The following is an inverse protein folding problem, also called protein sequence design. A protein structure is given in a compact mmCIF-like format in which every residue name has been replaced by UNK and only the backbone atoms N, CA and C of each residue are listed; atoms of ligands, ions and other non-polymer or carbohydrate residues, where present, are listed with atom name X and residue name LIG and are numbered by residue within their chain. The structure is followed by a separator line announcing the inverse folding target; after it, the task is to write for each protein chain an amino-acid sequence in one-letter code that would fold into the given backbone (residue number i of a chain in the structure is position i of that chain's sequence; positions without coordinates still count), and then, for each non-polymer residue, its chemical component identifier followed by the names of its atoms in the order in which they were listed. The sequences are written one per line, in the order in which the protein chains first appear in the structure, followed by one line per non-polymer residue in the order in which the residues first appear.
data_IF_607023115309
#
_entry.id   IF_607023115309
#
_cell.length_a   1.000
_cell.length_b   1.000
_cell.length_c   1.000
_cell.angle_alpha   90.00
_cell.angle_beta   90.00
_cell.angle_gamma   90.00
#
_symmetry.space_group_name_H-M   'P 1'
#
loop_
_entity.id
_entity.type
_entity.pdbx_description
1 polymer ?
#
# COMPACT_ATOMS: atom_id res chain seq x y z
N UNK A 1 -31.54 8.36 -2.79
CA UNK A 1 -30.31 7.41 -3.26
C UNK A 1 -29.44 7.99 -2.36
N UNK A 2 -28.70 8.82 -1.98
CA UNK A 2 -28.12 9.27 -1.20
C UNK A 2 -27.46 8.28 0.28
N UNK A 3 -28.75 7.70 0.53
CA UNK A 3 -28.74 6.85 1.97
C UNK A 3 -28.43 5.64 1.63
N UNK A 4 -28.77 5.13 0.54
CA UNK A 4 -28.29 3.74 0.38
C UNK A 4 -26.66 3.71 0.06
N UNK A 5 -26.37 4.61 -0.17
CA UNK A 5 -24.73 4.41 -0.92
C UNK A 5 -23.82 4.30 0.13
N UNK A 6 -24.02 5.03 1.44
CA UNK A 6 -23.59 4.80 2.22
C UNK A 6 -22.82 3.47 3.53
N UNK A 7 -24.26 2.90 3.07
CA UNK A 7 -24.49 1.46 3.88
C UNK A 7 -23.99 0.66 3.05
N UNK A 8 -23.71 0.15 1.65
CA UNK A 8 -22.95 -0.57 0.80
C UNK A 8 -21.83 -0.16 0.48
N UNK A 9 -20.86 1.28 0.67
CA UNK A 9 -19.49 1.13 0.94
C UNK A 9 -18.67 0.69 2.48
N UNK A 10 -19.70 0.47 3.00
CA UNK A 10 -18.97 0.18 4.52
C UNK A 10 -19.26 -1.19 4.60
N UNK A 11 -19.96 -1.99 3.63
CA UNK A 11 -19.95 -3.63 3.92
C UNK A 11 -19.03 -4.32 2.88
N UNK A 12 -18.52 -3.74 2.07
CA UNK A 12 -17.74 -3.27 1.35
C UNK A 12 -15.79 -3.74 1.41
N UNK A 13 -15.66 -2.48 2.39
CA UNK A 13 -14.79 -1.24 2.43
C UNK A 13 -13.78 -2.41 3.37
N UNK A 14 -14.31 -3.30 4.15
CA UNK A 14 -13.49 -4.64 5.39
C UNK A 14 -12.12 -5.05 4.21
N UNK A 15 -12.55 -5.29 3.18
CA UNK A 15 -11.90 -6.10 1.98
C UNK A 15 -11.11 -5.37 1.08
N UNK A 16 -10.98 -4.12 0.90
CA UNK A 16 -10.43 -3.28 -0.38
C UNK A 16 -9.19 -2.44 0.17
N UNK A 17 -9.36 -1.52 1.33
CA UNK A 17 -8.19 -1.05 1.86
C UNK A 17 -7.09 -0.63 1.87
N UNK A 18 -6.50 -1.59 1.24
CA UNK A 18 -5.14 -1.65 1.09
C UNK A 18 -4.23 -2.01 -0.43
N UNK A 19 -5.40 -1.56 -1.93
CA UNK A 19 -4.42 -1.63 -2.76
C UNK A 19 -4.26 -0.03 -3.18
N UNK A 20 -3.84 0.59 -2.88
CA UNK A 20 -3.30 1.93 -2.98
C UNK A 20 -1.60 2.24 -3.00
N UNK A 21 -1.22 1.74 -3.47
CA UNK A 21 0.41 1.74 -3.71
C UNK A 21 1.24 1.54 -5.19
N UNK A 22 1.34 2.09 -6.09
CA UNK A 22 2.22 2.12 -7.18
C UNK A 22 2.50 1.20 -7.78
N UNK A 23 1.79 0.86 -9.05
CA UNK A 23 2.75 -0.01 -10.44
C UNK A 23 2.65 0.63 -11.54
N UNK A 24 3.73 1.20 -12.18
CA UNK A 24 3.54 1.63 -13.14
C UNK A 24 5.46 0.42 -13.45
N UNK A 25 4.71 -0.83 -14.07
CA UNK A 25 5.76 -0.94 -15.31
C UNK A 25 4.80 -2.21 -16.06
N UNK A 26 5.15 -1.77 -17.34
CA UNK A 26 5.03 -2.21 -18.64
C UNK A 26 5.84 -3.68 -18.33
N UNK A 27 5.66 -5.18 -18.27
CA UNK A 27 6.16 -6.14 -19.18
C UNK A 27 5.45 -7.25 -19.46
N UNK A 28 5.18 -7.48 -20.49
CA UNK A 28 4.91 -9.26 -21.13
C UNK A 28 3.71 -9.88 -20.64
N UNK A 29 3.07 -9.80 -21.82
CA UNK A 29 2.10 -11.48 -22.26
C UNK A 29 3.13 -12.06 -22.22
N UNK A 30 2.73 -13.34 -21.40
CA UNK A 30 3.70 -14.89 -21.58
C UNK A 30 3.40 -15.88 -20.08
N UNK A 31 1.89 -16.40 -20.15
CA UNK A 31 1.90 -17.55 -20.13
C UNK A 31 0.12 -18.29 -19.80
N UNK A 32 -0.38 -18.11 -21.17
CA UNK A 32 -1.48 -19.53 -20.76
C UNK A 32 -1.20 -20.32 -21.09
N UNK A 33 -0.98 -21.36 -20.32
CA UNK A 33 -1.51 -22.62 -20.35
C UNK A 33 -0.57 -23.65 -19.08
N UNK A 34 -1.39 -23.08 -18.15
CA UNK A 34 -1.27 -24.42 -17.10
C UNK A 34 -2.76 -24.63 -16.50
N UNK A 35 -3.11 -25.83 -16.85
CA UNK A 35 -4.25 -26.73 -15.99
C UNK A 35 -5.22 -26.57 -15.43
N UNK A 36 -6.39 -26.78 -15.79
CA UNK A 36 -7.31 -26.94 -15.25
C UNK A 36 -7.01 -28.02 -14.33
N UNK A 37 -7.00 -27.38 -13.10
CA UNK A 37 -7.76 -27.71 -11.49
C UNK A 37 -8.41 -27.21 -10.87
N UNK A 38 -9.83 -26.11 -11.42
CA UNK A 38 -10.23 -25.43 -10.03
C UNK A 38 -10.91 -26.24 -8.77
N UNK A 39 -9.20 -26.37 -8.09
CA UNK A 39 -9.57 -26.33 -6.63
C UNK A 39 -10.95 -25.04 -5.95
N UNK A 40 -11.96 -25.71 -5.73
CA UNK A 40 -12.79 -25.27 -5.22
C UNK A 40 -12.08 -24.25 -4.20
N UNK A 41 -11.81 -22.78 -4.34
CA UNK A 41 -11.91 -21.91 -3.09
C UNK A 41 -12.76 -21.69 -2.20
N UNK A 42 -12.80 -21.77 -1.05
CA UNK A 42 -13.73 -21.77 -0.10
C UNK A 42 -14.06 -20.87 0.07
N UNK A 43 -15.42 -20.16 -0.25
CA UNK A 43 -16.29 -19.50 0.16
C UNK A 43 -16.26 -18.90 1.22
N UNK A 44 -16.26 -17.47 1.77
CA UNK A 44 -16.81 -17.09 3.15
C UNK A 44 -18.30 -16.91 3.29
N UNK A 45 -19.07 -17.67 3.79
CA UNK A 45 -20.24 -17.16 4.34
C UNK A 45 -20.54 -16.40 5.64
N UNK A 46 -21.49 -15.85 5.45
CA UNK A 46 -21.73 -15.17 6.64
C UNK A 46 -22.39 -16.19 7.90
N UNK A 47 -22.09 -15.28 9.01
CA UNK A 47 -22.47 -16.28 10.16
C UNK A 47 -24.14 -15.46 10.63
N UNK A 48 -24.89 -16.65 10.52
CA UNK A 48 -26.30 -15.49 10.33
C UNK A 48 -26.38 -15.78 12.14
N UNK A 49 -26.85 -14.43 12.24
CA UNK A 49 -26.90 -14.04 14.00
C UNK A 49 -28.75 -13.61 13.82
N UNK A 50 -29.14 -13.55 15.25
CA UNK A 50 -30.34 -12.84 15.11
C UNK A 50 -29.68 -11.08 15.79
N UNK A 51 -29.46 -10.21 15.19
CA UNK A 51 -28.34 -9.33 15.95
C UNK A 51 -29.09 -8.65 16.97
N UNK A 52 -30.58 -8.56 17.46
CA UNK A 52 -31.14 -7.88 18.31
C UNK A 52 -31.31 -8.91 19.38
N UNK A 53 -30.35 -9.94 19.64
CA UNK A 53 -30.17 -10.78 20.84
C UNK A 53 -28.81 -10.33 21.25
N UNK A 54 -27.71 -9.76 20.17
CA UNK A 54 -26.74 -9.84 20.80
C UNK A 54 -26.15 -8.23 21.23
N UNK A 55 -27.07 -7.64 20.21
CA UNK A 55 -26.31 -5.94 19.73
C UNK A 55 -28.00 -4.93 20.27
N UNK A 56 -27.82 -3.78 21.22
CA UNK A 56 -28.79 -3.09 21.19
C UNK A 56 -28.12 -1.42 20.68
N UNK A 57 -28.58 -0.91 19.64
CA UNK A 57 -28.24 0.50 18.81
C UNK A 57 -28.60 1.20 19.75
N UNK A 58 -27.68 2.30 20.12
CA UNK A 58 -27.69 3.16 20.94
C UNK A 58 -28.34 4.29 20.33
N UNK A 59 -28.08 5.69 20.68
CA UNK A 59 -28.02 6.90 19.31
C UNK A 59 -27.20 6.55 18.30
N UNK A 60 -28.00 6.63 16.88
CA UNK A 60 -27.19 6.41 16.03
C UNK A 60 -27.85 7.32 14.90
N UNK A 61 -29.28 8.48 14.91
CA UNK A 61 -30.07 9.99 14.58
C UNK A 61 -29.48 10.97 15.16
N UNK A 62 -29.02 12.35 14.75
CA UNK A 62 -28.73 13.08 14.90
C UNK A 62 -27.09 13.42 15.41
N UNK A 63 -26.18 12.43 14.97
CA UNK A 63 -24.91 12.36 15.74
C UNK A 63 -24.23 13.74 14.83
N UNK A 64 -23.06 14.54 15.64
CA UNK A 64 -22.80 15.20 14.91
C UNK A 64 -21.19 15.12 14.83
N UNK A 65 -20.25 14.87 14.08
CA UNK A 65 -18.83 15.00 13.89
C UNK A 65 -18.04 16.48 13.97
N UNK A 66 -16.68 16.12 13.90
CA UNK A 66 -16.33 17.10 13.36
C UNK A 66 -15.71 17.03 12.24
N UNK A 67 -16.05 17.78 10.98
CA UNK A 67 -15.87 17.22 9.49
C UNK A 67 -13.98 17.14 9.38
N UNK A 68 -13.40 16.02 8.73
CA UNK A 68 -12.55 16.58 8.14
C UNK A 68 -12.26 17.30 6.82
N UNK A 69 -11.06 17.91 6.95
CA UNK A 69 -10.35 18.97 5.82
C UNK A 69 -9.97 18.70 4.94
N UNK A 70 -11.43 19.50 4.10
CA UNK A 70 -10.50 19.42 2.37
C UNK A 70 -10.35 20.72 1.41
N UNK A 71 -9.59 21.25 2.88
CA UNK A 71 -8.80 22.94 2.25
C UNK A 71 -7.38 22.08 1.34
N UNK A 72 -7.32 22.66 0.46
CA UNK A 72 -5.89 22.97 -0.48
C UNK A 72 -5.43 23.94 -0.39
N UNK A 73 -4.40 23.79 -0.28
CA UNK A 73 -3.46 25.19 0.23
C UNK A 73 -2.86 25.74 -1.59
N UNK A 74 -1.87 26.50 -1.81
CA UNK A 74 -1.41 26.83 -2.72
C UNK A 74 0.06 26.29 -2.64
N UNK A 75 0.26 26.05 -1.33
CA UNK A 75 1.93 25.11 -1.20
C UNK A 75 1.57 23.77 -1.66
N UNK A 76 0.35 22.94 -1.20
CA UNK A 76 -0.16 21.78 -1.88
C UNK A 76 0.33 21.61 -3.38
N UNK A 77 -0.12 22.68 -3.74
CA UNK A 77 -0.19 23.18 -5.40
C UNK A 77 1.62 22.95 -6.15
N UNK A 78 2.39 23.66 -5.09
CA UNK A 78 3.10 23.98 -5.74
C UNK A 78 4.21 22.80 -5.49
N UNK A 79 4.16 21.92 -4.38
CA UNK A 79 4.50 20.80 -3.85
C UNK A 79 4.50 19.56 -5.01
N UNK A 80 3.32 19.34 -5.15
CA UNK A 80 2.83 18.71 -6.48
C UNK A 80 3.15 19.08 -7.71
N UNK A 81 3.57 20.16 -7.99
CA UNK A 81 4.16 20.59 -9.62
C UNK A 81 5.67 20.40 -8.96
N UNK A 82 6.17 20.57 -8.26
CA UNK A 82 7.16 20.24 -8.29
C UNK A 82 8.18 18.69 -8.04
N UNK A 83 7.17 18.00 -7.81
CA UNK A 83 7.50 16.87 -7.80
C UNK A 83 7.68 16.56 -9.72
N UNK A 84 6.80 16.98 -10.66
CA UNK A 84 7.13 16.63 -11.73
C UNK A 84 8.19 16.99 -12.37
N UNK A 85 9.00 18.05 -11.52
CA UNK A 85 10.34 18.55 -11.83
C UNK A 85 11.68 17.18 -11.24
N UNK A 86 11.16 16.88 -9.78
CA UNK A 86 12.31 15.50 -9.36
C UNK A 86 11.77 14.21 -10.42
N UNK A 87 10.62 14.00 -10.66
CA UNK A 87 10.36 12.64 -11.44
C UNK A 87 11.57 13.07 -12.60
N UNK A 88 12.04 13.97 -13.62
CA UNK A 88 12.24 14.78 -14.49
C UNK A 88 13.89 14.92 -14.42
N UNK A 89 13.98 14.71 -13.15
CA UNK A 89 15.79 15.22 -13.06
C UNK A 89 16.74 14.40 -13.64
N UNK A 90 17.84 14.99 -13.48
CA UNK A 90 18.86 13.99 -14.71
C UNK A 90 20.05 13.92 -13.93
N UNK A 91 21.11 13.36 -14.00
CA UNK A 91 22.11 13.19 -13.46
C UNK A 91 23.87 13.43 -14.53
N UNK A 92 23.97 14.35 -13.66
CA UNK A 92 25.70 15.00 -13.85
C UNK A 92 26.54 14.55 -13.28
N UNK A 93 27.66 14.25 -13.77
CA UNK A 93 29.05 13.69 -13.47
C UNK A 93 29.71 14.86 -13.08
N UNK A 94 29.91 14.70 -11.91
CA UNK A 94 30.93 15.21 -10.75
C UNK A 94 32.33 15.13 -11.38
N UNK A 95 33.26 16.18 -11.77
CA UNK A 95 34.38 15.98 -12.40
C UNK A 95 35.59 16.20 -11.77
N UNK A 96 35.55 16.83 -10.93
CA UNK A 96 36.58 17.64 -9.82
C UNK A 96 36.42 17.08 -8.97
N UNK A 97 35.77 16.10 -8.29
CA UNK A 97 35.67 15.14 -7.20
C UNK A 97 35.83 13.55 -7.40
N UNK A 98 36.18 12.79 -6.52
CA UNK A 98 36.57 11.15 -7.29
C UNK A 98 36.58 10.91 -6.17
N UNK A 99 36.32 11.48 -4.80
CA UNK A 99 36.25 10.41 -3.32
C UNK A 99 34.67 10.68 -3.08
N UNK A 100 34.05 9.73 -3.02
CA UNK A 100 32.38 9.45 -2.43
C UNK A 100 32.26 9.68 -0.90
N UNK A 101 31.32 10.90 -0.77
CA UNK A 101 31.23 11.60 0.36
C UNK A 101 29.41 11.03 0.45
N UNK A 102 28.79 11.21 1.45
CA UNK A 102 27.40 10.79 2.45
C UNK A 102 26.82 12.04 1.17
N UNK A 103 25.83 11.41 1.13
CA UNK A 103 24.36 11.45 0.31
C UNK A 103 25.38 11.86 -1.01
N UNK A 104 25.67 11.33 -1.48
CA UNK A 104 26.05 11.40 -3.44
C UNK A 104 25.36 10.49 -3.80
N UNK A 105 25.03 10.83 -5.47
CA UNK A 105 24.82 10.31 -6.27
C UNK A 105 26.04 9.48 -6.74
N UNK A 106 25.39 7.89 -6.89
CA UNK A 106 26.50 7.19 -7.76
C UNK A 106 25.79 6.63 -8.87
N UNK A 107 27.05 6.38 -9.87
CA UNK A 107 26.43 5.63 -11.13
C UNK A 107 27.95 3.98 -10.31
N UNK A 108 27.31 2.58 -10.44
CA UNK A 108 27.83 1.78 -10.21
C UNK A 108 27.19 0.12 -10.41
N UNK A 109 28.89 -0.74 -10.84
CA UNK A 109 28.26 -2.04 -11.20
C UNK A 109 28.43 -2.68 -10.00
N UNK A 110 27.78 -3.69 -9.74
CA UNK A 110 27.68 -4.62 -8.79
C UNK A 110 27.41 -5.98 -8.93
N UNK A 111 28.75 -7.05 -8.82
CA UNK A 111 28.48 -8.46 -8.44
C UNK A 111 28.25 -8.72 -7.30
N UNK A 112 27.48 -10.15 -7.50
CA UNK A 112 27.08 -10.93 -5.48
C UNK A 112 27.42 -11.96 -6.24
N UNK A 113 28.36 -12.81 -5.35
CA UNK A 113 28.91 -14.11 -5.00
C UNK A 113 28.39 -14.69 -4.03
N UNK A 114 27.46 -15.90 -4.17
CA UNK A 114 27.21 -16.79 -2.83
C UNK A 114 27.74 -17.73 -2.76
N UNK A 115 28.49 -18.24 -1.64
CA UNK A 115 29.15 -19.56 -1.74
C UNK A 115 29.89 -19.71 -2.74
N UNK A 116 30.51 -18.73 -3.16
CA UNK A 116 31.65 -18.86 -4.02
C UNK A 116 31.49 -18.95 -5.24
N UNK A 117 29.87 -18.28 -5.74
CA UNK A 117 29.93 -18.71 -7.52
C UNK A 117 28.91 -17.24 -7.26
N UNK A 118 29.25 -16.76 -8.30
CA UNK A 118 28.26 -15.28 -9.05
C UNK A 118 27.03 -15.50 -9.07
N UNK A 119 26.19 -14.58 -8.85
CA UNK A 119 24.41 -14.82 -8.55
C UNK A 119 23.93 -13.92 -9.75
N UNK A 120 23.69 -13.93 -11.00
CA UNK A 120 23.50 -12.47 -11.73
C UNK A 120 22.07 -12.28 -11.80
N UNK A 121 20.95 -13.03 -10.57
CA UNK A 121 19.58 -12.39 -10.55
C UNK A 121 19.88 -11.40 -8.79
N UNK A 122 21.04 -11.61 -8.72
CA UNK A 122 21.73 -10.56 -7.35
C UNK A 122 22.69 -9.67 -8.19
N UNK A 123 22.86 -9.37 -9.62
CA UNK A 123 23.97 -8.40 -9.80
C UNK A 123 22.95 -7.52 -11.20
N UNK A 124 23.68 -6.34 -10.89
CA UNK A 124 23.78 -5.23 -12.68
C UNK A 124 24.63 -4.23 -12.36
N UNK A 125 24.74 -3.70 -13.74
CA UNK A 125 25.62 -2.78 -14.22
C UNK A 125 24.86 -1.57 -14.65
N UNK A 126 25.80 -0.23 -14.17
CA UNK A 126 25.08 1.09 -14.26
C UNK A 126 24.17 1.90 -13.66
N UNK A 127 23.83 0.43 -12.37
CA UNK A 127 22.83 1.30 -11.26
C UNK A 127 22.47 2.66 -10.67
N UNK A 128 21.92 3.34 -10.76
CA UNK A 128 21.84 4.62 -10.45
C UNK A 128 21.49 4.92 -8.97
N UNK A 129 21.98 5.20 -7.64
CA UNK A 129 21.85 5.03 -6.52
C UNK A 129 22.09 6.36 -5.66
N UNK A 130 21.47 6.91 -4.42
CA UNK A 130 21.65 7.52 -3.82
C UNK A 130 21.82 7.16 -2.59
N UNK A 131 23.44 7.48 -2.15
CA UNK A 131 23.73 6.82 -0.67
C UNK A 131 22.66 7.35 0.45
N UNK A 132 22.39 6.34 1.04
CA UNK A 132 21.46 6.82 2.28
C UNK A 132 19.81 6.30 2.16
N UNK A 133 19.51 5.76 0.45
CA UNK A 133 18.38 5.01 0.06
C UNK A 133 18.59 3.90 0.83
N UNK A 134 19.85 3.32 1.05
CA UNK A 134 20.13 1.35 0.69
C UNK A 134 19.62 0.42 0.27
N UNK A 135 19.78 1.20 -1.18
CA UNK A 135 19.44 0.44 -2.22
C UNK A 135 20.19 -0.82 -2.67
N UNK A 136 20.95 -1.18 -1.95
CA UNK A 136 21.83 -2.18 -1.74
C UNK A 136 21.82 -2.89 -0.71
N UNK A 137 21.72 -2.24 0.56
CA UNK A 137 21.34 -3.21 1.61
C UNK A 137 20.21 -4.01 1.95
N UNK A 138 21.13 -5.24 2.58
CA UNK A 138 20.38 -6.74 2.65
C UNK A 138 19.52 -6.92 3.91
N UNK A 139 19.81 -6.00 5.02
CA UNK A 139 19.29 -5.77 6.11
C UNK A 139 19.73 -4.73 6.95
N UNK A 140 18.89 -4.12 8.18
CA UNK A 140 19.62 -3.42 8.93
C UNK A 140 21.17 -3.40 9.59
N UNK A 141 21.63 -4.87 9.61
CA UNK A 141 23.22 -4.48 9.95
C UNK A 141 24.25 -4.79 8.53
N UNK A 142 24.12 -4.44 7.68
CA UNK A 142 24.32 -4.14 6.68
C UNK A 142 24.25 -2.97 5.90
N UNK A 143 24.96 -2.09 5.97
CA UNK A 143 24.93 -0.75 5.59
C UNK A 143 25.94 -0.72 4.56
N UNK A 144 25.92 -0.82 3.38
CA UNK A 144 26.42 -1.01 1.83
C UNK A 144 26.62 0.36 1.82
N UNK A 145 25.87 1.48 1.49
CA UNK A 145 25.95 2.89 1.88
C UNK A 145 27.34 3.24 2.44
N UNK A 146 27.16 3.08 3.94
CA UNK A 146 28.34 3.55 4.58
C UNK A 146 29.56 3.04 4.55
N UNK A 147 29.98 1.59 3.51
CA UNK A 147 31.21 0.96 3.27
C UNK A 147 31.32 1.71 1.47
N UNK A 148 30.54 2.64 1.16
CA UNK A 148 31.48 3.01 -0.29
C UNK A 148 31.45 4.76 0.27
N UNK A 149 31.56 5.03 1.20
CA UNK A 149 31.83 6.44 1.95
C UNK A 149 33.44 6.75 1.95
N UNK A 150 33.99 7.14 1.22
CA UNK A 150 35.67 7.42 1.03
C UNK A 150 35.99 6.76 0.55
N UNK A 151 35.42 5.85 -0.94
CA UNK A 151 35.99 5.44 -1.99
C UNK A 151 36.01 6.39 -3.01
N UNK A 152 36.66 5.89 -3.77
CA UNK A 152 37.21 6.81 -5.17
C UNK A 152 36.54 6.01 -6.26
N UNK A 153 36.18 6.83 -7.46
CA UNK A 153 36.01 6.48 -8.83
C UNK A 153 37.09 5.38 -9.42
N UNK A 154 36.41 4.56 -10.13
CA UNK A 154 37.58 3.33 -10.14
C UNK A 154 37.14 2.39 -8.85
N UNK A 155 37.45 2.28 -8.11
CA UNK A 155 37.82 1.58 -6.91
C UNK A 155 36.50 0.84 -6.86
N UNK A 156 36.95 -0.46 -6.54
CA UNK A 156 35.84 -1.73 -5.90
C UNK A 156 35.78 -2.15 -4.70
N UNK A 157 34.67 -1.80 -4.44
CA UNK A 157 34.43 -1.97 -2.55
C UNK A 157 33.75 -3.26 -2.24
N UNK A 158 34.45 -4.34 -1.82
CA UNK A 158 33.98 -5.62 -1.69
C UNK A 158 33.47 -5.83 -0.10
N UNK A 159 32.49 -6.16 0.52
CA UNK A 159 31.44 -6.27 1.39
C UNK A 159 30.95 -7.76 1.98
N UNK A 160 31.76 -8.39 2.56
CA UNK A 160 31.13 -10.02 2.75
C UNK A 160 29.99 -9.75 4.05
N UNK A 161 28.78 -10.33 4.11
CA UNK A 161 28.04 -10.73 4.76
C UNK A 161 27.46 -11.84 5.06
N UNK A 162 26.69 -12.39 5.70
CA UNK A 162 25.56 -13.63 5.70
C UNK A 162 24.43 -13.41 5.75
N UNK A 163 23.51 -13.35 4.58
CA UNK A 163 21.84 -13.13 4.37
C UNK A 163 21.06 -14.09 5.81
N UNK A 164 20.81 -13.31 6.21
CA UNK A 164 19.35 -13.83 7.55
C UNK A 164 19.43 -15.19 7.26
N UNK A 165 18.91 -16.57 8.44
CA UNK A 165 18.56 -17.74 8.47
C UNK A 165 17.25 -17.30 8.02
N UNK A 166 15.97 -16.23 8.27
CA UNK A 166 14.49 -16.16 7.61
C UNK A 166 14.50 -15.01 6.36
N UNK A 167 15.71 -15.06 5.96
CA UNK A 167 15.56 -14.04 4.54
C UNK A 167 14.39 -14.50 3.67
N UNK A 168 13.95 -13.62 2.54
CA UNK A 168 12.45 -14.03 2.20
C UNK A 168 12.90 -15.03 0.82
N UNK A 169 14.12 -15.16 -0.04
CA UNK A 169 14.64 -16.08 -0.34
C UNK A 169 15.27 -17.31 0.30
N UNK A 170 14.59 -18.04 0.14
CA UNK A 170 15.38 -19.39 0.87
C UNK A 170 15.95 -20.64 0.29
N UNK A 171 16.30 -19.74 -1.20
CA UNK A 171 17.35 -20.19 -1.94
C UNK A 171 18.79 -19.62 -1.67
N UNK A 172 18.72 -18.67 -1.10
CA UNK A 172 19.98 -17.91 -0.23
C UNK A 172 19.71 -18.07 1.02
N UNK A 173 18.95 -17.64 1.86
CA UNK A 173 19.05 -17.72 3.38
C UNK A 173 19.88 -18.17 4.16
N UNK A 174 20.65 -17.92 5.28
CA UNK A 174 22.24 -18.17 5.95
C UNK A 174 23.01 -18.79 4.61
N UNK A 175 22.70 -18.16 3.78
CA UNK A 175 23.96 -18.33 3.19
C UNK A 175 25.22 -17.03 3.09
N UNK A 176 26.67 -17.37 2.97
CA UNK A 176 27.78 -16.43 2.68
C UNK A 176 27.72 -16.03 1.70
N UNK A 177 27.60 -14.11 1.60
CA UNK A 177 27.58 -13.30 0.44
C UNK A 177 28.92 -12.32 0.43
N UNK A 178 29.60 -12.59 -1.05
CA UNK A 178 30.58 -11.49 -1.28
C UNK A 178 29.33 -9.93 -1.91
N UNK A 179 30.08 -8.83 -1.95
CA UNK A 179 29.04 -8.17 -2.66
C UNK A 179 30.36 -7.36 -3.03
N UNK A 180 30.58 -6.93 -4.65
CA UNK A 180 31.63 -6.32 -5.14
C UNK A 180 30.99 -4.84 -5.63
N UNK A 181 30.85 -4.07 -5.30
CA UNK A 181 30.55 -2.11 -5.66
C UNK A 181 31.74 -1.80 -6.67
N UNK A 182 31.69 -1.63 -7.95
CA UNK A 182 32.55 -0.99 -8.63
C UNK A 182 31.97 0.40 -8.70
N UNK A 183 32.68 2.00 -8.58
CA UNK A 183 32.29 2.94 -8.75
C UNK A 183 32.80 3.46 -9.65
N UNK A 184 31.77 3.69 -11.10
CA UNK A 184 31.65 4.23 -12.38
C UNK A 184 31.74 5.43 -12.12
N UNK A 185 30.98 6.36 -11.75
CA UNK A 185 30.85 7.42 -11.08
C UNK A 185 30.31 8.65 -9.95
N UNK A 186 30.36 9.83 -9.60
CA UNK A 186 30.06 10.47 -8.60
C UNK A 186 29.03 11.61 -9.34
N UNK A 187 27.91 11.42 -8.88
CA UNK A 187 27.02 12.16 -9.95
C UNK A 187 26.27 13.12 -9.12
N UNK A 188 25.64 14.07 -9.54
CA UNK A 188 24.86 14.94 -9.01
C UNK A 188 23.32 15.20 -10.00
N UNK A 189 22.14 15.27 -8.78
CA UNK A 189 21.35 15.72 -8.98
C UNK A 189 20.79 16.79 -9.69
N UNK A 190 20.28 16.80 -11.04
CA UNK A 190 19.83 18.04 -11.89
C UNK A 190 18.53 18.21 -11.93
N UNK A 191 18.37 18.79 -10.68
CA UNK A 191 16.61 19.12 -11.10
C UNK A 191 16.06 20.22 -12.05
N UNK A 192 15.59 19.66 -13.19
CA UNK A 192 14.82 20.82 -14.25
C UNK A 192 14.20 21.98 -13.73
N UNK A 193 14.46 22.82 -14.05
CA UNK A 193 12.91 24.84 -13.85
C UNK A 193 11.33 24.16 -14.38
N UNK A 194 10.62 24.10 -13.28
CA UNK A 194 9.20 23.76 -13.61
C UNK A 194 8.89 25.31 -15.09
N UNK A 195 8.67 24.60 -16.22
CA UNK A 195 8.48 25.10 -17.42
C UNK A 195 7.22 24.91 -18.14
N UNK A 196 6.72 25.61 -19.29
CA UNK A 196 6.12 25.42 -20.14
C UNK A 196 6.61 24.07 -21.07
N UNK A 197 7.82 24.32 -21.15
CA UNK A 197 8.24 22.87 -21.64
C UNK A 197 8.46 21.31 -21.78
N UNK A 198 8.64 21.72 -19.73
CA UNK A 198 8.90 20.50 -19.03
C UNK A 198 7.35 20.24 -19.03
N UNK A 199 6.58 20.69 -18.61
CA UNK A 199 4.77 20.36 -19.01
C UNK A 199 4.07 19.64 -19.98
N UNK A 200 4.71 20.22 -20.99
CA UNK A 200 4.40 19.69 -22.35
C UNK A 200 5.01 18.40 -23.10
N UNK A 201 6.06 18.37 -22.04
CA UNK A 201 6.43 16.97 -22.60
C UNK A 201 6.24 15.82 -21.27
N UNK A 202 5.72 16.03 -20.17
CA UNK A 202 5.33 15.31 -19.54
C UNK A 202 4.22 15.04 -19.15
N UNK A 203 2.81 15.77 -19.65
CA UNK A 203 1.45 15.96 -19.68
C UNK A 203 0.30 16.50 -20.33
N UNK A 204 -0.86 16.40 -20.06
CA UNK A 204 -1.43 16.38 -21.20
C UNK A 204 -1.64 17.96 -21.25
N UNK A 205 -1.16 18.92 -20.36
CA UNK A 205 -1.11 20.58 -20.47
C UNK A 205 0.11 21.21 -21.41
N UNK A 206 -0.34 22.36 -21.35
CA UNK A 206 0.30 23.29 -22.73
C UNK A 206 1.49 24.04 -22.02
N UNK A 207 0.59 24.43 -20.36
CA UNK A 207 1.62 25.53 -19.90
C UNK A 207 1.45 25.12 -18.40
N UNK A 208 2.64 25.76 -17.54
CA UNK A 208 2.69 25.73 -16.22
C UNK A 208 1.26 26.17 -14.94
N UNK A 209 0.68 27.13 -16.02
CA UNK A 209 -0.96 27.71 -15.27
C UNK A 209 -1.92 26.47 -15.51
N UNK A 210 -2.26 25.85 -16.87
CA UNK A 210 -3.04 25.17 -16.80
C UNK A 210 -2.73 23.78 -16.14
N UNK A 211 -1.26 23.23 -16.11
CA UNK A 211 -0.79 21.95 -15.17
C UNK A 211 -0.89 22.37 -13.50
N UNK A 212 -0.99 24.07 -13.15
CA UNK A 212 -1.24 24.30 -11.20
C UNK A 212 -2.20 23.96 -11.03
N UNK A 213 -3.36 24.15 -12.25
CA UNK A 213 -5.34 23.99 -11.87
C UNK A 213 -5.70 23.04 -12.07
N UNK A 214 -4.79 22.22 -12.72
CA UNK A 214 -5.37 20.45 -13.05
C UNK A 214 -4.58 20.20 -11.65
N UNK A 215 -3.40 19.93 -11.50
CA UNK A 215 -3.16 19.51 -10.16
C UNK A 215 -3.90 19.99 -8.94
N UNK A 216 -4.17 21.05 -8.72
CA UNK A 216 -5.28 21.81 -8.05
C UNK A 216 -6.70 21.10 -8.13
N UNK A 217 -7.27 21.03 -8.67
CA UNK A 217 -8.47 20.60 -9.13
C UNK A 217 -8.45 18.85 -8.85
N UNK A 218 -7.42 18.22 -9.04
CA UNK A 218 -7.08 16.79 -8.62
C UNK A 218 -6.94 16.50 -7.00
N UNK A 219 -6.12 17.59 -6.49
CA UNK A 219 -5.99 17.75 -5.13
C UNK A 219 -7.55 17.78 -4.56
N UNK A 220 -8.47 18.83 -4.75
CA UNK A 220 -9.47 19.15 -4.20
C UNK A 220 -9.87 17.59 -4.29
N UNK A 221 -10.19 16.61 -5.16
CA UNK A 221 -11.10 15.66 -5.86
C UNK A 221 -10.60 14.97 -4.37
N UNK A 222 -9.54 14.27 -4.37
CA UNK A 222 -9.08 13.60 -3.53
C UNK A 222 -9.09 14.06 -2.39
N UNK A 223 -9.17 15.68 -1.70
CA UNK A 223 -9.08 15.78 -0.42
C UNK A 223 -10.47 15.60 0.06
N UNK A 224 -11.45 15.94 -0.71
CA UNK A 224 -12.64 15.65 -0.98
C UNK A 224 -13.50 13.98 -0.30
N UNK A 225 -12.96 13.48 -0.92
CA UNK A 225 -13.00 11.64 -1.04
C UNK A 225 -12.58 11.50 0.31
N UNK A 226 -11.24 11.76 0.40
CA UNK A 226 -10.54 11.68 1.96
C UNK A 226 -11.09 12.00 2.95
N UNK A 227 -11.50 12.97 3.10
CA UNK A 227 -12.90 13.39 3.76
C UNK A 227 -14.13 12.76 3.84
N UNK A 228 -14.98 12.69 2.92
CA UNK A 228 -15.72 11.93 2.98
C UNK A 228 -15.58 10.44 3.58
N UNK A 229 -14.38 10.14 3.28
CA UNK A 229 -14.46 8.96 3.96
C UNK A 229 -13.98 8.59 5.20
N UNK A 230 -13.15 9.41 6.13
CA UNK A 230 -12.79 10.21 7.17
C UNK A 230 -14.07 9.83 7.75
N UNK A 231 -14.81 11.15 7.21
CA UNK A 231 -16.47 11.22 8.18
C UNK A 231 -17.24 10.34 7.91
N UNK A 232 -17.00 9.47 7.30
CA UNK A 232 -17.68 7.71 7.54
C UNK A 232 -17.27 7.28 8.74
N UNK A 233 -16.14 6.79 8.45
CA UNK A 233 -15.45 6.13 9.34
C UNK A 233 -15.56 6.47 10.94
N UNK A 234 -15.60 7.90 11.18
CA UNK A 234 -15.67 9.09 12.49
C UNK A 234 -17.55 9.00 12.77
N UNK A 235 -17.90 8.83 12.09
CA UNK A 235 -19.23 8.62 12.35
C UNK A 235 -19.91 7.00 12.57
N UNK A 236 -19.09 6.63 12.02
CA UNK A 236 -19.36 4.27 11.67
C UNK A 236 -18.83 4.32 13.80
N UNK A 237 -18.05 4.67 13.73
CA UNK A 237 -17.25 4.47 15.05
C UNK A 237 -17.85 5.22 16.20
N UNK A 238 -18.72 6.07 16.17
CA UNK A 238 -20.34 6.84 17.29
C UNK A 238 -20.68 6.01 17.07
N UNK A 239 -21.02 5.03 16.11
CA UNK A 239 -22.49 4.22 15.89
C UNK A 239 -22.14 3.27 16.74
N UNK A 240 -20.69 2.75 17.02
CA UNK A 240 -20.28 1.01 17.53
C UNK A 240 -20.02 1.16 18.67
N UNK A 241 -19.46 2.59 19.03
CA UNK A 241 -19.46 3.12 20.86
C UNK A 241 -20.66 3.31 21.17
N UNK A 242 -21.83 3.83 20.86
CA UNK A 242 -23.33 3.96 21.30
C UNK A 242 -23.64 2.11 21.16
N UNK A 243 -23.54 1.58 20.38
CA UNK A 243 -24.02 0.42 20.14
C UNK A 243 -23.87 -0.84 21.46
N UNK A 244 -24.48 -0.96 21.79
CA UNK A 244 -24.19 -2.05 23.67
C UNK A 244 -24.52 -3.81 22.93
N UNK A 245 -23.34 -4.39 23.52
CA UNK A 245 -23.29 -5.77 23.33
C UNK A 245 -24.35 -6.23 24.35
N UNK A 246 -25.15 -7.43 24.33
CA UNK A 246 -26.10 -7.61 25.62
C UNK A 246 -25.59 -8.97 25.77
N UNK A 247 -25.16 -9.76 25.12
CA UNK A 247 -24.73 -10.83 25.17
C UNK A 247 -23.26 -11.59 24.14
N UNK A 248 -22.23 -12.56 25.12
CA UNK A 248 -21.29 -12.92 23.70
C UNK A 248 -21.81 -13.87 22.88
N UNK A 249 -21.08 -13.74 21.83
CA UNK A 249 -21.10 -14.87 20.89
C UNK A 249 -20.96 -15.89 21.04
N UNK A 250 -21.07 -17.10 20.24
CA UNK A 250 -21.12 -18.25 20.51
C UNK A 250 -19.58 -18.61 20.21
N UNK A 251 -19.11 -19.40 20.43
CA UNK A 251 -17.93 -20.17 20.09
C UNK A 251 -17.94 -20.48 18.72
N UNK A 252 -19.17 -20.99 18.20
CA UNK A 252 -19.74 -21.67 17.40
C UNK A 252 -19.60 -20.70 15.90
N UNK A 253 -20.12 -19.54 16.10
CA UNK A 253 -20.08 -18.30 15.53
C UNK A 253 -18.60 -17.25 15.72
N UNK A 254 -18.12 -17.50 16.32
CA UNK A 254 -16.49 -16.78 16.45
C UNK A 254 -15.27 -17.67 15.39
N UNK A 255 -15.53 -19.14 15.65
CA UNK A 255 -14.86 -20.40 14.75
C UNK A 255 -15.55 -20.23 13.63
N UNK A 256 -16.34 -19.53 13.08
CA UNK A 256 -17.01 -19.51 11.85
C UNK A 256 -16.47 -18.24 11.20
N UNK A 257 -16.68 -17.20 12.22
CA UNK A 257 -15.79 -15.98 11.49
C UNK A 257 -14.49 -15.79 11.41
N UNK A 258 -13.67 -16.57 12.19
CA UNK A 258 -12.24 -16.41 12.21
C UNK A 258 -11.83 -17.02 10.72
N UNK A 259 -13.07 -18.52 9.82
CA UNK A 259 -12.75 -19.07 9.08
C UNK A 259 -12.96 -18.30 8.03
N UNK A 260 -13.77 -17.54 7.96
CA UNK A 260 -14.06 -16.31 6.61
C UNK A 260 -13.25 -15.51 6.95
N UNK A 261 -12.16 -15.11 7.77
CA UNK A 261 -11.55 -13.86 7.54
C UNK A 261 -9.81 -14.36 7.62
N UNK A 262 -10.10 -15.90 7.16
CA UNK A 262 -8.94 -16.64 6.72
C UNK A 262 -8.61 -16.68 5.41
N UNK A 263 -9.99 -16.70 4.97
CA UNK A 263 -10.14 -16.85 3.65
C UNK A 263 -10.01 -15.62 2.94
N UNK A 264 -10.73 -14.58 3.39
CA UNK A 264 -11.10 -13.26 2.64
C UNK A 264 -9.20 -12.91 2.83
N UNK A 265 -8.76 -12.88 3.91
CA UNK A 265 -7.65 -12.13 3.76
C UNK A 265 -5.94 -13.12 3.62
N UNK A 266 -6.54 -14.19 3.03
CA UNK A 266 -5.49 -14.99 2.55
C UNK A 266 -4.58 -14.65 1.67
N UNK A 267 -5.17 -13.85 0.59
CA UNK A 267 -4.20 -13.37 -0.79
C UNK A 267 -3.26 -12.49 0.10
N UNK A 268 -3.69 -11.25 1.07
CA UNK A 268 -2.77 -10.49 1.55
C UNK A 268 -2.06 -10.82 2.07
N UNK A 269 -2.28 -11.70 3.40
CA UNK A 269 -1.12 -11.89 4.34
C UNK A 269 -0.18 -12.97 3.43
N UNK A 270 -0.40 -13.94 2.25
CA UNK A 270 -0.03 -14.05 1.64
C UNK A 270 1.30 -13.40 0.57
N UNK A 271 0.73 -12.08 0.13
CA UNK A 271 1.31 -10.74 -0.28
C UNK A 271 2.72 -10.41 0.53
N UNK A 272 2.63 -10.47 2.13
CA UNK A 272 3.13 -10.20 3.39
C UNK A 272 3.96 -11.24 3.30
N UNK A 273 4.23 -12.11 2.80
CA UNK A 273 5.04 -13.28 3.76
C UNK A 273 3.94 -14.10 4.86
N UNK A 274 3.20 -13.62 5.57
CA UNK A 274 2.36 -13.59 6.53
C UNK A 274 1.11 -14.88 6.79
N UNK A 275 0.94 -15.20 8.06
CA UNK A 275 -0.27 -15.93 8.09
C UNK A 275 -1.02 -14.74 8.89
N UNK A 276 -2.33 -15.38 8.34
CA UNK A 276 -3.69 -14.32 8.74
C UNK A 276 -3.41 -13.42 9.64
N UNK A 277 -3.51 -14.64 10.92
CA UNK A 277 -3.25 -13.70 12.01
C UNK A 277 -2.25 -13.20 12.38
N UNK A 278 -0.99 -13.44 12.20
CA UNK A 278 -0.06 -12.35 12.14
C UNK A 278 -0.49 -11.24 11.84
N UNK A 279 -1.25 -11.23 10.23
CA UNK A 279 -1.31 -10.05 9.47
C UNK A 279 -2.50 -9.43 10.35
N UNK A 280 -3.47 -9.89 10.89
CA UNK A 280 -4.52 -9.08 11.54
C UNK A 280 -3.60 -8.88 13.29
N UNK A 281 -3.15 -9.50 13.60
CA UNK A 281 -1.86 -8.94 15.15
C UNK A 281 -1.45 -7.79 14.46
N UNK A 282 -0.30 -7.44 13.48
CA UNK A 282 0.02 -6.94 13.24
C UNK A 282 -0.31 -5.43 12.44
N UNK A 283 -1.72 -5.58 11.85
CA UNK A 283 -2.17 -4.08 11.07
C UNK A 283 -3.68 -4.06 12.04
N UNK A 284 -3.90 -5.08 12.55
CA UNK A 284 -5.09 -4.51 13.78
C UNK A 284 -5.01 -4.39 14.95
N UNK A 285 -3.93 -4.76 15.45
CA UNK A 285 -2.99 -4.36 16.79
C UNK A 285 -4.14 -5.86 17.78
N UNK A 286 -4.61 -6.43 17.44
CA UNK A 286 -5.34 -7.60 18.09
C UNK A 286 -5.59 -8.76 17.45
N UNK A 287 -6.03 -9.93 18.50
CA UNK A 287 -5.64 -10.98 18.36
C UNK A 287 -7.26 -11.85 17.23
N UNK A 288 -6.71 -12.67 16.22
CA UNK A 288 -7.87 -13.11 15.09
C UNK A 288 -9.16 -13.39 15.98
N UNK A 289 -8.86 -13.70 16.62
CA UNK A 289 -10.76 -14.47 17.95
C UNK A 289 -11.29 -12.69 18.06
N UNK A 290 -10.53 -11.93 18.37
CA UNK A 290 -11.19 -10.31 18.92
C UNK A 290 -11.27 -10.40 17.68
N UNK A 291 -11.09 -9.82 16.86
CA UNK A 291 -10.92 -9.09 14.99
C UNK A 291 -12.49 -9.85 14.95
N UNK A 292 -12.61 -11.32 14.90
CA UNK A 292 -14.06 -12.16 14.88
C UNK A 292 -14.83 -11.32 15.14
N UNK A 293 -15.03 -11.43 17.01
CA UNK A 293 -15.67 -10.70 17.73
C UNK A 293 -16.36 -9.47 17.72
N UNK A 294 -15.28 -8.78 16.75
CA UNK A 294 -16.06 -7.04 16.97
C UNK A 294 -16.64 -7.41 15.48
N UNK A 295 -16.12 -8.08 14.32
CA UNK A 295 -16.77 -8.19 12.85
C UNK A 295 -18.33 -8.95 13.42
N UNK A 296 -18.31 -9.54 13.76
CA UNK A 296 -19.77 -10.35 14.49
C UNK A 296 -20.47 -8.72 15.02
N UNK A 297 -19.94 -7.97 15.84
CA UNK A 297 -20.64 -6.78 16.59
C UNK A 297 -20.96 -6.12 15.54
N UNK A 298 -20.00 -5.69 14.57
CA UNK A 298 -20.15 -5.03 13.52
C UNK A 298 -21.34 -5.35 12.31
N UNK A 299 -21.25 -6.87 12.31
CA UNK A 299 -22.54 -7.28 11.87
C UNK A 299 -24.00 -6.94 12.11
N UNK A 300 -23.76 -7.19 13.11
CA UNK A 300 -25.16 -7.14 14.21
C UNK A 300 -25.76 -5.66 13.96
N UNK A 301 -24.50 -5.00 14.02
CA UNK A 301 -25.51 -3.18 14.34
C UNK A 301 -25.71 -3.39 12.68
N UNK A 302 -25.18 -3.41 11.54
CA UNK A 302 -25.22 -2.98 10.29
C UNK A 302 -26.75 -3.97 9.90
N UNK A 303 -27.01 -4.68 10.49
CA UNK A 303 -28.35 -5.55 10.37
C UNK A 303 -29.48 -4.82 10.81
N UNK A 304 -29.40 -4.24 12.22
CA UNK A 304 -29.90 -3.57 12.85
C UNK A 304 -30.13 -2.40 12.59
N UNK A 305 -29.64 -1.28 11.89
CA UNK A 305 -29.77 0.11 11.19
C UNK A 305 -30.54 -0.37 9.99
N UNK A 306 -29.78 -1.59 9.08
CA UNK A 306 -30.88 -1.75 7.90
C UNK A 306 -32.17 -2.09 8.44
N UNK A 307 -32.19 -2.47 9.10
CA UNK A 307 -33.73 -3.40 9.51
C UNK A 307 -35.23 -1.67 10.27
N UNK A 308 -34.19 -1.20 11.04
CA UNK A 308 -34.69 -0.16 11.62
C UNK A 308 -34.80 1.39 10.58
N UNK A 309 -34.39 1.37 9.80
CA UNK A 309 -34.40 2.37 8.32
C UNK A 309 -35.36 1.50 7.50
N UNK A 310 -35.52 0.29 7.26
CA UNK A 310 -36.04 -0.23 6.34
C UNK A 310 -35.48 0.06 4.75
N UNK A 311 -34.37 -0.51 4.88
CA UNK A 311 -33.09 -0.47 3.68
C UNK A 311 -33.09 -1.63 3.80
N UNK A 312 -33.53 -1.92 2.32
CA UNK A 312 -33.12 -3.42 2.02
C UNK A 312 -32.00 -3.26 0.49
N UNK A 313 -31.14 -4.31 0.30
CA UNK A 313 -29.71 -4.34 -0.61
C UNK A 313 -30.12 -5.35 -1.41
N UNK A 314 -29.83 -4.97 -2.87
CA UNK A 314 -30.89 -5.52 -3.56
C UNK A 314 -29.43 -6.01 -4.75
N UNK A 315 -29.72 -7.13 -5.75
CA UNK A 315 -28.41 -7.72 -6.49
C UNK A 315 -28.03 -6.79 -7.06
N UNK A 316 -29.04 -5.51 -7.50
CA UNK A 316 -28.75 -4.71 -8.25
C UNK A 316 -27.93 -3.12 -8.02
N UNK A 317 -27.82 -3.29 -6.41
CA UNK A 317 -27.06 -2.55 -5.37
C UNK A 317 -25.83 -2.87 -5.58
N UNK A 318 -25.54 -3.95 -5.35
CA UNK A 318 -24.45 -4.78 -5.43
C UNK A 318 -23.68 -4.66 -6.66
N UNK A 319 -24.53 -5.08 -7.78
CA UNK A 319 -23.89 -5.07 -9.09
C UNK A 319 -23.64 -3.52 -9.24
N UNK A 320 -24.34 -2.80 -9.01
CA UNK A 320 -24.11 -0.87 -9.31
C UNK A 320 -22.68 -0.78 -8.67
N UNK A 321 -22.23 -1.28 -7.10
CA UNK A 321 -21.28 -1.44 -6.65
C UNK A 321 -20.12 -1.61 -6.80
N UNK A 322 -20.59 -2.65 -7.35
CA UNK A 322 -18.89 -3.49 -7.93
C UNK A 322 -19.13 -3.22 -9.57
N UNK A 323 -19.74 -2.48 -10.39
CA UNK A 323 -19.75 -1.65 -11.52
C UNK A 323 -19.17 -0.34 -10.77
N UNK A 324 -19.15 0.04 -10.13
CA UNK A 324 -18.34 1.46 -10.01
C UNK A 324 -16.97 1.26 -9.69
N UNK A 325 -16.70 0.12 -8.66
CA UNK A 325 -15.22 -0.39 -8.63
C UNK A 325 -14.29 -0.95 -9.63
N UNK A 326 -14.88 -1.45 -10.52
CA UNK A 326 -13.93 -1.96 -11.53
C UNK A 326 -13.72 -0.36 -12.75
N UNK A 327 -15.04 0.27 -12.82
CA UNK A 327 -15.02 1.99 -13.67
C UNK A 327 -13.81 2.36 -12.70
N UNK A 328 -13.72 2.69 -11.34
CA UNK A 328 -12.80 3.80 -10.58
C UNK A 328 -11.44 3.01 -10.83
N UNK A 329 -11.26 1.61 -10.70
CA UNK A 329 -9.73 1.30 -10.39
C UNK A 329 -9.35 0.33 -11.62
N UNK A 330 -10.37 0.40 -12.70
CA UNK A 330 -9.86 -0.54 -13.67
C UNK A 330 -9.36 -1.99 -13.72
N UNK A 331 -10.32 -2.54 -13.25
CA UNK A 331 -9.70 -4.03 -12.99
C UNK A 331 -10.73 -4.65 -14.32
#
# INVERSE_FOLDING_TARGET
MIKKKIFIATAVFASICMLGGCATSKSSKKAAEATTEAAQQAKATPVKLNASEYVKLGQYKGLTIKGASTKVTDQDVEDQVNELAHDNASYEEIKDRKTVQKDDYLNVDYTTTINGKENSDYSDSNLDMHLGDGNLNVDENVDVDEKLIGAKVGDTVTIEFTFPEDYDDSSIAGKKCELAVSINMIEKEVIPEVNDALVKENTDCKTVKEYKKQVRDSLVSDKKSEAEQTNQETLWNKIMDNATQLKDFSEADIKKEVSNIKIENKEMAGYFGMSVSDFIEQYYEMSLEDYAKENLKKQCVQDLLLKENSIEITDADVDEEIQYYIDELGY
#
